data_IF_916065625490
#
_entry.id   IF_916065625490
#
_cell.length_a   1.000
_cell.length_b   1.000
_cell.length_c   1.000
_cell.angle_alpha   90.00
_cell.angle_beta   90.00
_cell.angle_gamma   90.00
#
_symmetry.space_group_name_H-M   'P 1'
#
loop_
_entity.id
_entity.type
_entity.pdbx_description
1 polymer ?
#
# COMPACT_ATOMS: atom_id res chain seq x y z
N UNK A 1 -12.71 7.53 -18.74
CA UNK A 1 -12.67 7.72 -16.75
C UNK A 1 -12.20 6.33 -16.70
N UNK A 2 -11.09 6.39 -15.65
CA UNK A 2 -10.27 5.48 -15.13
C UNK A 2 -10.82 5.37 -13.69
N UNK A 3 -11.50 4.14 -13.60
CA UNK A 3 -12.27 3.36 -12.55
C UNK A 3 -11.29 2.44 -11.74
N UNK A 4 -10.33 2.87 -10.57
CA UNK A 4 -9.50 2.51 -9.97
C UNK A 4 -10.64 1.58 -8.97
N UNK A 5 -10.28 0.00 -8.67
CA UNK A 5 -10.88 -0.66 -7.69
C UNK A 5 -9.97 -0.76 -7.00
N UNK A 6 -10.19 -0.68 -5.30
CA UNK A 6 -9.15 -1.24 -4.34
C UNK A 6 -9.62 -2.38 -3.95
N UNK A 7 -8.88 -3.52 -4.00
CA UNK A 7 -8.98 -5.00 -3.57
C UNK A 7 -8.48 -5.10 -2.32
N UNK A 8 -8.38 -5.50 -1.11
CA UNK A 8 -7.71 -5.71 -0.17
C UNK A 8 -7.59 -4.32 0.79
N UNK A 9 -8.04 -4.40 2.22
CA UNK A 9 -7.58 -3.64 3.38
C UNK A 9 -7.15 -4.21 4.33
N UNK A 10 -5.78 -3.66 4.97
CA UNK A 10 -5.14 -4.38 5.82
C UNK A 10 -4.78 -3.20 7.10
N UNK A 11 -5.20 -3.97 8.56
CA UNK A 11 -4.27 -2.78 9.26
C UNK A 11 -3.49 -2.57 9.52
N UNK A 12 -2.58 -2.94 8.57
CA UNK A 12 -1.06 -2.39 8.66
C UNK A 12 -1.20 -0.60 8.18
N UNK A 13 -1.27 0.09 9.40
CA UNK A 13 -1.35 1.05 9.42
C UNK A 13 0.26 2.50 8.60
N UNK A 14 0.61 1.16 8.10
CA UNK A 14 2.00 1.60 8.10
C UNK A 14 2.84 1.48 6.44
N UNK A 15 2.60 2.14 5.37
CA UNK A 15 3.20 2.12 4.38
C UNK A 15 4.21 1.19 4.26
N UNK A 16 5.33 1.38 5.02
CA UNK A 16 6.71 0.94 5.22
C UNK A 16 6.75 -0.52 5.09
N UNK A 17 5.56 -1.07 5.32
CA UNK A 17 5.46 -2.67 4.71
C UNK A 17 4.48 -3.38 4.39
N UNK A 18 5.35 -4.24 3.23
CA UNK A 18 4.43 -4.85 1.80
C UNK A 18 3.14 -5.93 3.08
N UNK A 19 1.87 -5.04 2.36
CA UNK A 19 0.48 -5.76 3.04
C UNK A 19 0.91 -7.51 3.04
N UNK A 20 1.50 -8.01 1.74
CA UNK A 20 1.36 -9.27 1.50
C UNK A 20 2.50 -10.17 2.33
N UNK A 21 3.81 -9.88 2.08
CA UNK A 21 4.71 -10.52 2.52
C UNK A 21 5.50 -9.96 4.11
N UNK A 22 5.10 -9.01 4.27
CA UNK A 22 5.31 -8.16 5.56
C UNK A 22 6.82 -7.60 5.54
N UNK A 23 7.72 -7.67 4.36
CA UNK A 23 8.80 -6.98 3.77
C UNK A 23 8.98 -6.02 4.14
N UNK A 24 9.88 -4.98 4.30
CA UNK A 24 10.24 -3.48 4.68
C UNK A 24 10.64 -3.21 2.95
N UNK A 25 9.58 -1.80 2.81
CA UNK A 25 9.98 -1.06 1.64
C UNK A 25 10.73 0.19 1.86
N UNK A 26 11.04 0.18 0.11
CA UNK A 26 12.46 1.39 0.34
C UNK A 26 11.76 2.45 -0.91
N UNK A 27 10.86 1.92 -2.05
CA UNK A 27 10.73 2.34 -3.20
C UNK A 27 9.09 2.98 -2.96
N UNK A 28 9.07 4.53 -2.30
CA UNK A 28 8.01 5.41 -2.08
C UNK A 28 7.86 6.10 -3.63
N UNK A 29 6.87 6.11 -4.13
CA UNK A 29 6.19 7.25 -4.76
C UNK A 29 5.53 8.28 -4.50
N UNK A 30 5.70 9.95 -4.68
CA UNK A 30 5.04 10.76 -5.01
C UNK A 30 3.16 10.74 -5.27
N UNK A 31 3.24 9.93 -5.69
CA UNK A 31 0.84 9.14 -5.54
C UNK A 31 1.28 8.73 -4.58
N UNK A 32 1.67 8.90 -3.09
CA UNK A 32 1.47 7.93 -2.19
C UNK A 32 1.20 6.51 -1.94
N UNK A 33 1.66 5.95 -3.05
CA UNK A 33 1.85 4.44 -3.18
C UNK A 33 3.53 3.87 -2.98
N UNK A 34 3.41 2.80 -2.30
CA UNK A 34 4.65 1.80 -2.62
C UNK A 34 5.05 0.76 -3.12
N UNK A 35 5.72 0.02 -3.81
CA UNK A 35 6.06 -0.84 -4.31
C UNK A 35 7.03 -1.76 -3.82
N UNK A 36 6.27 -3.06 -3.50
CA UNK A 36 6.73 -4.55 -3.44
C UNK A 36 7.69 -4.98 -3.95
N UNK A 37 8.88 -5.16 -4.30
CA UNK A 37 9.84 -5.33 -4.91
C UNK A 37 9.55 -7.58 -5.05
N UNK A 38 9.96 -7.75 -4.10
CA UNK A 38 9.52 -9.17 -3.53
C UNK A 38 8.41 -9.91 -4.01
N UNK A 39 7.28 -9.12 -3.83
CA UNK A 39 5.98 -9.33 -4.18
C UNK A 39 5.49 -9.02 -6.05
N UNK A 40 5.94 -8.31 -6.50
CA UNK A 40 5.85 -7.27 -7.74
C UNK A 40 4.70 -6.72 -7.44
N UNK A 41 4.34 -5.99 -6.38
CA UNK A 41 2.89 -5.38 -5.73
C UNK A 41 2.92 -4.25 -5.72
N UNK A 42 2.53 -3.42 -6.44
CA UNK A 42 2.47 -1.64 -6.07
C UNK A 42 0.62 -1.68 -4.83
N UNK A 43 0.90 -0.75 -4.20
CA UNK A 43 -0.21 -0.52 -2.87
C UNK A 43 -0.04 1.22 -2.32
N UNK A 44 -1.12 1.40 -1.86
CA UNK A 44 -1.34 2.42 -0.97
C UNK A 44 -1.81 2.25 0.09
N UNK A 45 -1.65 2.85 1.36
CA UNK A 45 -2.27 2.80 2.76
C UNK A 45 -3.72 4.10 2.56
N UNK A 46 -4.23 3.72 3.46
CA UNK A 46 -5.90 5.07 3.24
C UNK A 46 -5.96 5.13 4.97
N UNK A 47 -5.42 5.90 5.25
CA UNK A 47 -6.02 5.88 7.13
C UNK A 47 -7.12 6.78 6.60
N UNK A 48 -7.91 6.43 7.61
CA UNK A 48 -9.29 6.88 8.06
C UNK A 48 -9.29 6.72 9.30
N UNK A 49 -9.53 8.44 9.70
CA UNK A 49 -10.23 8.79 11.26
C UNK A 49 -11.01 8.17 11.91
N UNK A 50 -11.05 7.59 12.81
CA UNK A 50 -12.23 7.16 13.75
C UNK A 50 -12.91 8.60 14.07
N UNK A 51 -13.96 8.84 13.58
CA UNK A 51 -14.83 10.11 14.35
C UNK A 51 -15.84 9.95 15.71
#
# INVERSE_FOLDING_TARGET
MMYGYISGFTDANNITFCPKCGAEITDFYSDGTAWCRECDFRFGVVECEEE
#
